data_IF_306574013597
#
_entry.id   IF_306574013597
#
_cell.length_a   1.000
_cell.length_b   1.000
_cell.length_c   1.000
_cell.angle_alpha   90.00
_cell.angle_beta   90.00
_cell.angle_gamma   90.00
#
_symmetry.space_group_name_H-M   'P 1'
#
loop_
_entity.id
_entity.type
_entity.pdbx_description
1 polymer ?
#
# COMPACT_ATOMS: atom_id res chain seq x y z
N UNK A 1 -16.07 5.29 -13.92
CA UNK A 1 -16.49 4.60 -12.89
C UNK A 1 -16.62 5.27 -11.06
N UNK A 2 -17.69 5.01 -10.68
CA UNK A 2 -18.12 5.95 -9.41
C UNK A 2 -16.84 5.81 -8.39
N UNK A 3 -16.73 6.32 -7.20
CA UNK A 3 -16.42 5.46 -6.00
C UNK A 3 -17.19 5.46 -4.42
N UNK A 4 -17.42 4.79 -4.19
CA UNK A 4 -18.60 4.84 -3.22
C UNK A 4 -18.19 5.83 -2.37
N UNK A 5 -19.73 5.93 -1.29
CA UNK A 5 -19.68 7.52 -0.53
C UNK A 5 -18.81 7.22 0.58
N UNK A 6 -19.53 5.95 0.94
CA UNK A 6 -18.47 5.17 2.35
C UNK A 6 -18.33 4.16 1.79
N UNK A 7 -17.38 3.71 3.04
CA UNK A 7 -17.62 1.58 3.21
C UNK A 7 -18.38 1.57 4.39
N UNK A 8 -18.69 0.32 4.05
CA UNK A 8 -19.68 -0.69 5.07
C UNK A 8 -18.46 -1.18 6.31
N UNK A 9 -17.28 -0.55 6.49
CA UNK A 9 -16.54 -0.99 7.69
C UNK A 9 -15.64 0.40 7.72
N UNK A 10 -14.99 0.78 9.36
CA UNK A 10 -13.81 1.63 9.32
C UNK A 10 -12.59 0.58 8.57
N UNK A 11 -12.11 1.28 7.95
CA UNK A 11 -10.53 0.52 6.97
C UNK A 11 -10.05 1.45 6.99
N UNK A 12 -8.53 1.25 7.80
CA UNK A 12 -7.12 2.63 7.40
C UNK A 12 -6.31 1.85 6.83
N UNK A 13 -5.67 2.52 5.70
CA UNK A 13 -4.71 2.00 4.98
C UNK A 13 -3.60 2.94 4.34
N UNK A 14 -2.52 2.09 4.36
CA UNK A 14 -0.48 2.65 4.54
C UNK A 14 -0.87 2.79 2.68
N UNK A 15 -0.44 3.55 1.80
CA UNK A 15 -0.21 3.76 0.30
C UNK A 15 1.09 3.59 0.47
N UNK A 16 1.75 2.65 -0.16
CA UNK A 16 3.66 3.00 -0.08
C UNK A 16 3.61 3.41 -1.37
N UNK A 17 4.58 4.36 -1.34
CA UNK A 17 5.09 4.73 -3.01
C UNK A 17 6.48 5.40 -3.02
N UNK A 18 7.01 5.69 -3.80
CA UNK A 18 8.21 6.43 -3.69
C UNK A 18 8.01 7.78 -3.70
N UNK A 19 9.38 8.37 -2.93
CA UNK A 19 9.72 9.59 -2.74
C UNK A 19 9.46 10.92 -4.10
N UNK A 20 9.56 10.11 -5.15
CA UNK A 20 8.89 11.05 -6.43
C UNK A 20 7.83 11.23 -6.85
N UNK A 21 6.97 10.10 -6.36
CA UNK A 21 5.38 9.81 -7.13
C UNK A 21 4.67 10.63 -5.56
N UNK A 22 5.37 10.66 -4.82
CA UNK A 22 4.04 10.90 -3.30
C UNK A 22 3.58 11.92 -3.68
N UNK A 23 3.79 13.19 -4.56
CA UNK A 23 3.01 14.26 -4.33
C UNK A 23 1.65 13.89 -5.21
N UNK A 24 1.72 13.03 -6.57
CA UNK A 24 1.15 12.30 -6.68
C UNK A 24 -0.13 11.59 -6.10
N UNK A 25 0.39 10.82 -5.16
CA UNK A 25 -0.20 9.37 -4.41
C UNK A 25 -0.84 10.36 -3.37
N UNK A 26 -0.41 11.80 -2.97
CA UNK A 26 -1.16 12.07 -2.08
C UNK A 26 -2.26 13.11 -2.18
N UNK A 27 -1.93 13.50 -3.40
CA UNK A 27 -3.35 13.88 -4.21
C UNK A 27 -4.55 13.12 -4.36
N UNK A 28 -4.23 11.72 -4.58
CA UNK A 28 -5.12 10.32 -4.58
C UNK A 28 -5.17 9.49 -3.37
N UNK A 29 -4.54 10.00 -2.32
CA UNK A 29 -5.27 9.62 -0.96
C UNK A 29 -6.21 10.81 -0.60
N UNK A 30 -5.83 11.94 -0.94
CA UNK A 30 -7.04 13.18 -0.69
C UNK A 30 -8.33 12.90 -1.15
N UNK A 31 -8.46 12.26 -2.27
CA UNK A 31 -9.62 11.73 -3.14
C UNK A 31 -10.68 10.62 -1.84
N UNK A 32 -9.81 9.74 -1.97
CA UNK A 32 -10.01 9.12 -1.00
C UNK A 32 -10.20 8.76 0.52
N UNK A 33 -9.77 9.51 0.94
CA UNK A 33 -10.45 10.12 2.57
C UNK A 33 -11.41 10.98 2.44
N UNK A 34 -12.56 11.53 1.16
CA UNK A 34 -13.59 11.97 0.72
C UNK A 34 -14.44 10.23 1.67
N UNK A 35 -14.51 9.52 1.38
CA UNK A 35 -15.00 7.94 1.43
C UNK A 35 -15.20 7.86 2.62
N UNK A 36 -16.49 8.32 3.25
CA UNK A 36 -16.59 7.75 4.45
C UNK A 36 -16.82 6.56 5.35
N UNK A 37 -15.80 6.46 6.66
CA UNK A 37 -15.10 4.88 6.99
C UNK A 37 -13.93 4.67 6.32
N UNK A 38 -13.16 5.46 5.54
CA UNK A 38 -12.27 5.30 4.69
C UNK A 38 -10.86 6.07 5.55
N UNK A 39 -9.33 5.60 5.63
CA UNK A 39 -8.47 6.23 5.88
C UNK A 39 -7.59 5.94 5.53
N UNK A 40 -6.56 6.97 4.52
CA UNK A 40 -5.52 6.45 3.97
C UNK A 40 -4.48 7.19 4.38
N UNK A 41 -3.41 6.50 4.29
CA UNK A 41 -1.91 7.57 4.34
C UNK A 41 -1.40 7.64 3.55
N UNK A 42 -0.03 8.39 3.18
CA UNK A 42 0.78 7.83 2.30
C UNK A 42 2.49 7.75 2.49
N UNK A 43 3.17 6.93 2.45
CA UNK A 43 4.01 6.58 3.55
C UNK A 43 5.12 6.64 2.60
N UNK A 44 5.98 7.57 1.76
CA UNK A 44 6.85 7.53 0.73
C UNK A 44 7.98 6.60 1.17
N UNK A 45 8.65 6.10 0.70
CA UNK A 45 9.97 4.95 1.07
C UNK A 45 11.00 5.88 0.31
N UNK A 46 12.33 5.72 1.22
CA UNK A 46 13.57 6.12 0.51
C UNK A 46 15.00 4.87 0.31
N UNK A 47 14.89 4.80 -1.14
CA UNK A 47 15.64 3.68 -1.12
C UNK A 47 17.15 3.79 -0.54
N UNK A 48 17.36 2.63 0.72
CA UNK A 48 18.68 3.04 1.04
C UNK A 48 19.36 2.26 0.62
N UNK A 49 18.91 1.45 -0.10
CA UNK A 49 19.86 0.58 -0.87
C UNK A 49 20.68 1.19 -2.20
N UNK A 50 19.98 2.07 -2.78
CA UNK A 50 20.93 2.76 -3.88
C UNK A 50 21.33 4.27 -3.44
N UNK A 51 20.55 4.51 -2.28
CA UNK A 51 21.02 6.25 -1.61
C UNK A 51 19.80 6.70 -1.72
N UNK A 52 19.56 7.95 -1.33
CA UNK A 52 18.71 8.49 -1.05
C UNK A 52 18.43 9.07 -2.99
N UNK A 53 19.55 9.78 -3.28
CA UNK A 53 18.91 10.39 -5.01
C UNK A 53 18.47 9.30 -5.73
N UNK A 54 18.20 8.18 -5.66
CA UNK A 54 17.35 7.63 -6.26
C UNK A 54 16.30 7.12 -6.11
N UNK A 55 15.11 7.14 -6.73
CA UNK A 55 13.69 7.53 -6.13
C UNK A 55 12.48 6.70 -7.11
N UNK A 56 13.26 6.20 -7.71
CA UNK A 56 12.43 5.31 -8.57
C UNK A 56 11.58 4.12 -8.11
N UNK A 57 10.31 3.67 -8.16
CA UNK A 57 10.26 3.01 -7.34
C UNK A 57 10.32 1.87 -7.89
N UNK A 58 10.24 0.84 -8.73
CA UNK A 58 11.09 0.00 -9.28
C UNK A 58 12.58 -0.43 -8.47
N UNK A 59 13.03 0.47 -7.49
CA UNK A 59 14.24 0.26 -7.80
C UNK A 59 13.93 0.00 -5.71
N UNK A 60 13.10 0.10 -5.04
CA UNK A 60 12.60 0.18 -3.76
C UNK A 60 12.98 -1.26 -3.59
N UNK A 61 13.32 -1.68 -2.30
CA UNK A 61 13.34 -2.93 -1.83
C UNK A 61 12.57 -3.34 -0.74
N UNK A 62 11.65 -4.73 -0.87
CA UNK A 62 11.10 -5.15 0.20
C UNK A 62 11.98 -4.94 1.96
N UNK A 63 13.22 -5.13 2.20
CA UNK A 63 13.58 -4.27 3.78
C UNK A 63 13.60 -2.94 3.60
N UNK A 64 13.29 -2.02 2.51
CA UNK A 64 13.40 -0.66 2.50
C UNK A 64 12.01 -0.23 3.35
N UNK A 65 11.36 -0.88 2.65
CA UNK A 65 9.52 -0.68 2.95
C UNK A 65 9.10 -1.72 4.40
N UNK A 66 10.11 -2.87 4.86
CA UNK A 66 9.54 -3.11 5.53
C UNK A 66 10.64 -2.08 7.03
N UNK A 67 11.39 -1.77 6.96
CA UNK A 67 12.36 -1.49 7.80
C UNK A 67 11.56 -0.06 8.27
N UNK A 68 10.65 0.83 7.47
CA UNK A 68 10.27 1.73 7.58
C UNK A 68 8.92 1.69 8.17
N UNK A 69 8.18 0.79 7.87
CA UNK A 69 7.23 0.58 8.07
C UNK A 69 6.51 -0.31 9.42
N UNK A 70 7.97 -1.08 9.83
CA UNK A 70 7.94 -1.91 11.23
C UNK A 70 7.79 -0.65 12.67
N UNK A 71 8.10 0.33 11.99
CA UNK A 71 8.11 2.14 13.06
C UNK A 71 6.86 2.69 13.34
N UNK A 72 5.71 1.98 12.29
CA UNK A 72 4.84 2.70 11.76
C UNK A 72 3.34 2.26 12.37
N UNK A 73 2.82 2.91 12.29
CA UNK A 73 1.22 2.24 13.00
C UNK A 73 0.88 2.35 11.27
N UNK A 74 0.58 1.17 10.69
CA UNK A 74 0.17 0.75 9.08
C UNK A 74 -1.01 0.93 9.10
N UNK A 75 -1.91 0.96 9.71
CA UNK A 75 -3.15 0.15 9.80
C UNK A 75 -3.65 -0.68 9.53
N UNK A 76 -5.03 -1.07 8.98
CA UNK A 76 -5.36 -2.47 8.79
C UNK A 76 -4.63 -3.02 7.39
N UNK A 77 -4.61 -2.65 6.60
CA UNK A 77 -3.86 -3.14 5.02
C UNK A 77 -2.77 -2.62 4.23
N UNK A 78 -2.16 -3.04 4.21
CA UNK A 78 -0.86 -1.74 3.22
C UNK A 78 -1.19 -2.46 1.69
N UNK A 79 -1.06 -1.40 1.29
CA UNK A 79 -1.08 -0.97 -0.61
C UNK A 79 0.48 -1.11 -0.95
N UNK A 80 0.94 -1.59 -2.37
CA UNK A 80 2.34 -1.36 -2.72
C UNK A 80 1.81 -1.07 -4.19
N UNK A 81 2.55 -0.06 -4.82
CA UNK A 81 2.55 -0.05 -6.53
C UNK A 81 2.98 -1.31 -7.28
N UNK A 82 2.13 -2.09 -7.56
CA UNK A 82 2.40 -3.09 -8.56
C UNK A 82 3.77 -2.92 -9.41
N UNK A 83 4.24 -1.89 -9.57
CA UNK A 83 5.49 -1.76 -10.63
C UNK A 83 6.89 -1.92 -9.55
N UNK A 84 6.42 -1.79 -8.32
CA UNK A 84 7.53 -2.32 -7.46
C UNK A 84 7.95 -3.97 -7.55
N UNK A 85 7.22 -4.60 -8.48
CA UNK A 85 7.32 -5.66 -8.04
C UNK A 85 8.12 -6.40 -9.61
N UNK A 86 8.67 -7.28 -9.47
CA UNK A 86 9.30 -7.97 -11.06
C UNK A 86 9.11 -9.80 -10.30
N UNK A 87 8.25 -10.43 -11.66
CA UNK A 87 7.87 -11.69 -10.84
C UNK A 87 7.13 -11.98 -9.93
N UNK A 88 6.30 -11.02 -9.49
CA UNK A 88 5.73 -11.12 -7.89
C UNK A 88 6.86 -10.96 -6.92
N UNK A 89 8.21 -10.33 -6.86
CA UNK A 89 9.05 -10.50 -5.99
C UNK A 89 9.56 -9.19 -6.44
N UNK A 90 10.09 -8.21 -4.77
CA UNK A 90 10.97 -7.23 -5.12
C UNK A 90 12.58 -7.46 -5.39
N UNK A 91 13.06 -6.28 -5.45
CA UNK A 91 14.36 -6.32 -6.14
C UNK A 91 15.33 -7.27 -5.32
N UNK A 92 14.83 -7.55 -3.81
CA UNK A 92 15.82 -8.07 -3.33
C UNK A 92 15.54 -9.45 -2.62
N UNK A 93 14.51 -9.74 -3.91
CA UNK A 93 13.83 -11.18 -4.01
C UNK A 93 12.85 -11.64 -3.07
N UNK A 94 12.66 -10.32 -1.76
CA UNK A 94 11.53 -10.36 -1.08
C UNK A 94 10.27 -10.80 -1.43
N UNK A 95 9.19 -11.56 -1.27
CA UNK A 95 7.76 -11.83 -1.44
C UNK A 95 7.28 -11.02 -0.89
N UNK A 96 5.96 -10.39 -1.56
CA UNK A 96 4.59 -9.79 -0.66
C UNK A 96 4.46 -10.45 0.38
N UNK A 97 4.36 -11.84 0.40
CA UNK A 97 3.67 -12.83 1.62
C UNK A 97 4.70 -12.75 2.69
N UNK A 98 6.15 -12.62 2.21
CA UNK A 98 7.06 -12.27 3.37
C UNK A 98 7.21 -10.93 4.11
N UNK A 99 6.80 -10.00 3.37
CA UNK A 99 6.90 -8.55 3.59
C UNK A 99 5.02 -8.58 4.69
N UNK A 100 4.11 -8.97 4.04
CA UNK A 100 3.10 -9.58 5.06
C UNK A 100 3.46 -10.01 6.37
N UNK A 101 4.00 -10.69 6.07
CA UNK A 101 4.30 -11.87 7.45
C UNK A 101 5.21 -10.60 8.16
N UNK A 102 6.07 -10.24 7.77
CA UNK A 102 6.85 -9.17 8.89
C UNK A 102 6.18 -8.17 9.30
N UNK A 103 5.13 -7.68 8.36
CA UNK A 103 4.39 -6.14 9.26
C UNK A 103 3.30 -6.84 9.92
N UNK A 104 2.89 -8.18 9.80
CA UNK A 104 1.68 -8.70 10.32
C UNK A 104 0.37 -8.02 10.06
N UNK A 105 0.28 -7.59 8.94
CA UNK A 105 -0.94 -7.09 8.08
C UNK A 105 -0.95 -7.26 6.65
N UNK A 106 -2.18 -7.36 5.61
CA UNK A 106 -2.07 -7.68 4.39
C UNK A 106 -1.10 -6.51 3.65
N UNK A 107 -0.40 -6.70 2.65
CA UNK A 107 0.00 -6.44 1.89
C UNK A 107 -0.28 -6.63 0.38
N UNK A 108 -0.99 -5.46 0.03
CA UNK A 108 -1.52 -5.95 -1.62
C UNK A 108 -1.05 -5.19 -2.57
N UNK A 109 -0.31 -5.71 -3.76
CA UNK A 109 0.25 -4.37 -4.91
C UNK A 109 -1.15 -4.45 -5.97
N UNK A 110 -1.32 -3.30 -6.49
CA UNK A 110 -2.21 -2.62 -6.71
C UNK A 110 -1.77 -1.42 -7.30
N UNK A 111 -2.26 -1.36 -8.57
CA UNK A 111 -2.20 0.43 -9.62
C UNK A 111 -2.59 1.24 -8.76
N UNK A 112 -2.14 2.16 -8.47
CA UNK A 112 -2.34 3.69 -7.83
C UNK A 112 -3.38 4.61 -8.45
N UNK A 113 -4.67 3.89 -8.79
CA UNK A 113 -5.60 4.50 -9.07
C UNK A 113 -6.72 4.27 -8.22
N UNK A 114 -7.86 5.62 -8.06
CA UNK A 114 -8.70 5.38 -6.88
C UNK A 114 -9.66 3.99 -7.01
N UNK A 115 -10.06 3.91 -7.99
CA UNK A 115 -10.93 2.90 -8.42
C UNK A 115 -10.63 1.63 -8.24
N UNK A 116 -9.21 1.75 -8.47
CA UNK A 116 -8.37 0.16 -8.45
C UNK A 116 -8.00 0.08 -6.72
N UNK A 117 -7.76 1.36 -6.24
CA UNK A 117 -7.36 1.09 -4.71
C UNK A 117 -8.83 0.46 -4.14
N UNK A 118 -9.85 1.08 -4.22
CA UNK A 118 -11.04 1.37 -3.40
C UNK A 118 -11.46 -0.31 -3.48
N UNK A 119 -11.44 -0.85 -4.81
CA UNK A 119 -11.71 -2.18 -5.40
C UNK A 119 -11.07 -2.79 -4.70
N UNK A 120 -9.60 -2.95 -4.69
CA UNK A 120 -9.17 -3.80 -4.00
C UNK A 120 -9.20 -4.29 -2.34
N UNK A 121 -9.20 -2.46 -1.91
CA UNK A 121 -9.64 -2.42 -0.63
C UNK A 121 -10.83 -3.28 0.19
N UNK A 122 -11.66 -2.87 -0.94
CA UNK A 122 -12.84 -3.68 -0.30
C UNK A 122 -12.84 -5.34 -0.60
N UNK A 123 -12.28 -5.59 -1.49
CA UNK A 123 -12.20 -6.82 -1.43
C UNK A 123 -11.18 -7.78 -0.32
N UNK A 124 -9.98 -7.54 -0.18
CA UNK A 124 -9.18 -7.74 0.76
C UNK A 124 -9.98 -7.84 1.97
N UNK A 125 -10.77 -6.83 2.08
CA UNK A 125 -11.31 -6.68 3.70
C UNK A 125 -12.97 -7.47 3.82
N UNK A 126 -13.45 -8.07 3.03
CA UNK A 126 -14.64 -9.04 2.65
C UNK A 126 -14.04 -10.19 2.84
N UNK A 127 -12.79 -10.66 2.43
CA UNK A 127 -12.59 -12.24 2.26
C UNK A 127 -11.98 -11.97 3.79
N UNK A 128 -11.21 -11.25 4.47
CA UNK A 128 -10.96 -11.40 5.48
C UNK A 128 -11.79 -11.03 6.54
N UNK A 129 -13.50 -10.81 6.31
CA UNK A 129 -14.64 -10.71 6.85
C UNK A 129 -14.99 -12.22 7.18
N UNK A 130 -14.90 -12.82 5.93
CA UNK A 130 -15.60 -13.85 5.86
C UNK A 130 -15.39 -15.17 6.95
N UNK A 131 -16.88 -15.49 7.69
CA UNK A 131 -16.92 -15.73 8.48
C UNK A 131 -16.37 -17.54 8.87
N UNK A 132 -15.56 -17.61 9.87
CA UNK A 132 -14.69 -18.47 10.14
C UNK A 132 -15.96 -19.54 10.51
N UNK A 133 -16.75 -19.74 10.90
CA UNK A 133 -17.93 -20.44 10.97
C UNK A 133 -18.34 -21.24 10.16
#
# INVERSE_FOLDING_TARGET
KRLPERLPYHLRATLVTSTLAAPVVEELADVLNRIENLRVKVVPIINEFFGESVTVAGLITGKDIKDRLMKADVGDVVTIPSVMLRDGVFLDDMTVDELSAALNRPVIAVEPRPTALVKSLIHIFSQSELPES
#
